data_IF_865721480467
#
_entry.id   IF_865721480467
#
_cell.length_a   1.000
_cell.length_b   1.000
_cell.length_c   1.000
_cell.angle_alpha   90.00
_cell.angle_beta   90.00
_cell.angle_gamma   90.00
#
_symmetry.space_group_name_H-M   'P 1'
#
loop_
_entity.id
_entity.type
_entity.pdbx_description
1 polymer ?
#
# COMPACT_ATOMS: atom_id res chain seq x y z
N UNK A 1 -26.57 -21.95 51.00
CA UNK A 1 -27.41 -20.90 49.63
C UNK A 1 -27.44 -20.17 49.46
N UNK A 2 -26.15 -19.03 48.55
CA UNK A 2 -26.44 -18.89 47.02
C UNK A 2 -26.44 -17.45 47.51
N UNK A 3 -25.99 -16.35 46.64
CA UNK A 3 -24.99 -16.21 45.75
C UNK A 3 -24.21 -14.69 45.67
N UNK A 4 -22.76 -15.10 45.59
CA UNK A 4 -22.35 -15.53 44.05
C UNK A 4 -22.16 -13.64 43.48
N UNK A 5 -21.00 -13.53 44.55
CA UNK A 5 -20.22 -12.12 43.73
C UNK A 5 -20.16 -12.15 41.94
N UNK A 6 -20.87 -11.57 41.17
CA UNK A 6 -20.58 -11.88 39.75
C UNK A 6 -19.69 -10.50 38.97
N UNK A 7 -18.59 -11.13 38.73
CA UNK A 7 -17.14 -10.10 38.25
C UNK A 7 -17.66 -9.66 36.44
N UNK A 8 -17.64 -8.09 36.60
CA UNK A 8 -17.20 -7.59 35.92
C UNK A 8 -17.44 -8.24 34.17
N UNK A 9 -17.98 -7.34 33.29
CA UNK A 9 -17.74 -7.12 31.98
C UNK A 9 -17.70 -5.72 31.45
N UNK A 10 -16.79 -5.09 31.47
CA UNK A 10 -16.79 -3.82 31.14
C UNK A 10 -16.33 -3.94 30.03
N UNK A 11 -17.30 -3.57 28.57
CA UNK A 11 -16.45 -3.68 27.39
C UNK A 11 -15.87 -2.11 27.04
N UNK A 12 -14.80 -2.38 26.82
CA UNK A 12 -13.84 -1.26 26.68
C UNK A 12 -14.60 -0.78 25.37
N UNK A 13 -15.36 -0.12 25.11
CA UNK A 13 -15.69 0.70 23.78
C UNK A 13 -14.60 1.86 23.60
N UNK A 14 -12.91 1.11 22.61
CA UNK A 14 -12.57 2.21 21.95
C UNK A 14 -13.49 3.78 21.54
N UNK A 15 -13.17 4.76 22.05
CA UNK A 15 -13.20 6.08 21.10
C UNK A 15 -12.46 5.29 19.03
N UNK A 16 -13.52 5.17 18.48
CA UNK A 16 -13.26 6.06 17.07
C UNK A 16 -12.54 6.66 17.09
N UNK A 17 -11.11 7.24 17.19
CA UNK A 17 -10.85 8.47 17.00
C UNK A 17 -11.01 9.23 15.66
N UNK A 18 -12.15 9.94 15.96
CA UNK A 18 -12.71 10.83 15.01
C UNK A 18 -11.37 11.26 14.32
N UNK A 19 -11.40 10.98 12.60
CA UNK A 19 -10.08 11.31 11.69
C UNK A 19 -10.68 12.86 11.32
N UNK A 20 -10.22 13.81 12.23
CA UNK A 20 -10.42 15.25 11.85
C UNK A 20 -9.69 15.19 10.34
N UNK A 21 -10.81 15.54 9.66
CA UNK A 21 -10.40 16.59 8.07
C UNK A 21 -10.78 17.01 8.29
N UNK A 22 -9.11 18.17 8.35
CA UNK A 22 -9.30 19.78 8.19
C UNK A 22 -9.61 19.72 6.83
N UNK A 23 -10.84 20.68 6.72
CA UNK A 23 -11.65 20.95 5.34
C UNK A 23 -10.36 22.32 4.71
N UNK A 24 -9.94 21.68 4.02
CA UNK A 24 -8.84 22.26 3.09
C UNK A 24 -9.80 22.30 1.69
N UNK A 25 -9.88 22.53 0.88
CA UNK A 25 -10.47 22.48 0.09
C UNK A 25 -9.47 21.91 -0.86
N UNK A 26 -9.13 20.65 -0.51
CA UNK A 26 -7.98 19.77 -1.78
C UNK A 26 -8.98 19.23 -2.20
N UNK A 27 -9.05 18.95 -3.57
CA UNK A 27 -9.93 18.02 -3.82
C UNK A 27 -9.09 17.04 -4.03
N UNK A 28 -9.76 15.78 -4.52
CA UNK A 28 -9.35 14.50 -4.65
C UNK A 28 -8.05 14.47 -6.00
N UNK A 29 -7.15 13.60 -5.87
CA UNK A 29 -6.68 13.53 -6.69
C UNK A 29 -7.17 12.83 -7.96
N UNK A 30 -6.76 13.11 -9.15
CA UNK A 30 -7.39 12.19 -10.21
C UNK A 30 -6.61 10.65 -9.98
N UNK A 31 -7.61 9.45 -10.43
CA UNK A 31 -7.73 8.52 -10.56
C UNK A 31 -6.11 7.68 -11.06
N UNK A 32 -5.45 6.83 -10.43
CA UNK A 32 -4.67 6.88 -10.71
C UNK A 32 -4.83 5.17 -11.65
N UNK A 33 -4.67 5.80 -13.22
CA UNK A 33 -5.05 4.71 -14.45
C UNK A 33 -3.56 4.24 -14.55
N UNK A 34 -3.96 2.62 -14.87
CA UNK A 34 -2.30 1.75 -15.16
C UNK A 34 -3.08 0.56 -16.04
N UNK A 35 -1.74 0.35 -17.08
CA UNK A 35 -2.40 -0.48 -17.90
C UNK A 35 -2.41 -2.63 -17.07
N UNK A 36 -1.15 -2.25 -16.37
CA UNK A 36 -1.11 -3.30 -15.38
C UNK A 36 -0.66 -2.99 -13.59
N UNK A 37 -1.15 -3.75 -12.78
CA UNK A 37 -1.17 -3.43 -11.30
C UNK A 37 0.66 -3.13 -11.61
N UNK A 38 1.12 -1.84 -10.79
CA UNK A 38 2.55 -1.48 -10.63
C UNK A 38 3.14 -2.45 -9.59
N UNK A 39 4.47 -2.44 -10.02
CA UNK A 39 5.68 -3.64 -9.12
C UNK A 39 5.84 -2.42 -7.98
N UNK A 40 6.29 -2.74 -6.80
CA UNK A 40 6.19 -2.29 -5.66
C UNK A 40 7.67 -2.54 -5.46
N UNK A 41 8.80 -2.11 -5.64
CA UNK A 41 10.15 -2.24 -5.22
C UNK A 41 10.46 -1.59 -3.89
N UNK A 42 11.11 -2.70 -2.59
CA UNK A 42 11.62 -2.23 -1.22
C UNK A 42 13.00 -0.67 -1.68
N UNK A 43 12.81 0.30 -0.77
CA UNK A 43 13.99 1.32 -0.91
C UNK A 43 14.39 1.21 0.53
N UNK A 44 15.49 0.63 0.72
CA UNK A 44 16.12 0.37 1.73
C UNK A 44 15.97 1.59 2.93
N UNK A 45 16.33 2.68 2.24
CA UNK A 45 16.29 4.09 2.73
C UNK A 45 15.02 4.45 1.64
N UNK A 46 14.35 4.94 2.63
CA UNK A 46 13.62 5.01 4.12
C UNK A 46 13.04 3.77 4.48
N UNK A 47 13.17 2.58 4.27
CA UNK A 47 12.10 1.10 4.38
C UNK A 47 11.17 1.22 4.26
N UNK A 48 10.23 1.47 2.78
CA UNK A 48 9.52 1.62 2.27
C UNK A 48 9.15 1.21 1.30
N UNK A 49 7.98 0.74 0.02
CA UNK A 49 8.28 0.36 -0.96
C UNK A 49 7.82 1.22 -1.85
N UNK A 50 8.01 1.31 -3.09
CA UNK A 50 7.72 2.38 -3.99
C UNK A 50 7.06 2.28 -5.30
N UNK A 51 6.19 2.28 -6.35
CA UNK A 51 5.95 2.21 -7.51
C UNK A 51 6.77 2.20 -8.36
N UNK A 52 7.09 1.27 -9.40
CA UNK A 52 8.02 1.52 -10.35
C UNK A 52 7.50 0.86 -11.97
N UNK A 53 8.08 1.82 -12.79
CA UNK A 53 7.51 1.50 -14.34
C UNK A 53 5.56 1.82 -13.98
N UNK A 54 5.92 3.08 -13.65
CA UNK A 54 4.60 3.72 -13.58
C UNK A 54 5.01 5.35 -13.36
N UNK A 55 4.11 6.25 -14.12
CA UNK A 55 4.60 7.96 -13.56
C UNK A 55 4.11 8.16 -12.50
N UNK A 56 3.42 7.75 -11.39
CA UNK A 56 3.04 7.79 -10.48
C UNK A 56 3.91 7.91 -9.33
N UNK A 57 3.69 8.94 -8.10
CA UNK A 57 4.56 9.06 -6.88
C UNK A 57 3.68 8.03 -6.02
N UNK A 58 3.60 6.87 -6.02
CA UNK A 58 2.83 6.01 -5.09
C UNK A 58 4.06 5.09 -4.31
N UNK A 59 3.88 5.01 -3.05
CA UNK A 59 4.43 4.42 -2.12
C UNK A 59 4.18 3.27 -1.16
N UNK A 60 4.07 2.38 -0.80
CA UNK A 60 3.44 1.60 0.40
C UNK A 60 4.25 1.52 1.76
N UNK A 61 3.32 1.77 2.83
CA UNK A 61 3.67 1.79 3.83
C UNK A 61 2.70 1.19 5.38
N UNK A 62 3.20 0.38 5.53
CA UNK A 62 2.48 -0.25 6.84
C UNK A 62 1.40 -0.80 6.27
N UNK A 63 1.00 -1.32 5.03
CA UNK A 63 -0.59 -1.72 4.42
C UNK A 63 -1.14 -0.59 3.63
N UNK A 64 -0.46 0.57 3.60
CA UNK A 64 -1.18 1.73 2.95
C UNK A 64 -0.85 2.01 2.06
N UNK A 65 -1.20 2.59 0.80
CA UNK A 65 -0.80 3.39 -0.39
C UNK A 65 -0.53 4.83 -0.13
N UNK A 66 0.45 5.58 -0.03
CA UNK A 66 0.30 6.90 -0.33
C UNK A 66 0.68 7.61 -1.67
N UNK A 67 -0.41 8.66 -2.39
CA UNK A 67 0.44 9.54 -3.85
C UNK A 67 0.76 10.66 -3.21
N UNK A 68 1.71 10.99 -3.77
CA UNK A 68 1.98 12.58 -4.18
C UNK A 68 1.38 13.11 -5.28
N UNK A 69 0.60 14.22 -4.73
CA UNK A 69 -0.11 14.60 -6.39
C UNK A 69 -0.02 16.08 -5.91
N UNK A 70 0.14 17.30 -6.87
CA UNK A 70 -0.13 18.46 -6.71
C UNK A 70 0.23 19.37 -5.73
N UNK A 71 1.70 18.89 -4.97
CA UNK A 71 2.04 19.56 -3.66
C UNK A 71 1.71 18.55 -2.89
N UNK A 72 0.26 17.99 -3.00
CA UNK A 72 -0.15 17.15 -1.35
C UNK A 72 0.13 15.86 -1.23
N UNK A 73 -0.13 15.10 0.20
CA UNK A 73 0.18 13.78 0.11
C UNK A 73 -1.05 13.27 0.21
N UNK A 74 -1.73 12.16 -0.09
CA UNK A 74 -2.66 11.24 0.11
C UNK A 74 -2.56 10.02 0.43
N UNK A 75 -3.89 9.25 1.28
CA UNK A 75 -3.74 7.78 1.38
C UNK A 75 -4.54 7.06 0.41
N UNK A 76 -4.74 5.87 0.69
CA UNK A 76 -5.45 5.34 -0.35
C UNK A 76 -5.35 3.50 0.24
N UNK A 77 -6.64 2.66 0.57
CA UNK A 77 -6.27 1.03 0.41
C UNK A 77 -5.71 0.35 -0.81
N UNK A 78 -6.03 0.77 -1.85
CA UNK A 78 -5.03 0.53 -2.84
C UNK A 78 -4.49 1.61 -3.97
N UNK A 79 -3.47 0.73 -5.03
CA UNK A 79 -3.05 1.49 -5.31
C UNK A 79 -3.59 2.55 -6.40
N UNK A 80 -4.96 2.36 -6.95
CA UNK A 80 -5.62 3.17 -7.65
C UNK A 80 -6.33 4.71 -6.72
N UNK A 81 -6.65 4.23 -5.48
CA UNK A 81 -7.14 4.48 -4.78
C UNK A 81 -8.30 3.80 -4.75
N UNK A 82 -9.47 5.00 -3.77
CA UNK A 82 -9.46 6.26 -3.48
C UNK A 82 -8.48 6.78 -2.27
N UNK A 83 -8.29 7.72 -3.12
CA UNK A 83 -7.74 8.86 -2.32
C UNK A 83 -8.27 9.91 -0.87
N UNK A 84 -7.16 10.02 0.09
CA UNK A 84 -7.86 10.99 1.08
C UNK A 84 -6.93 11.85 1.27
N UNK A 85 -6.81 12.86 1.59
CA UNK A 85 -5.78 14.11 1.83
C UNK A 85 -5.33 13.75 3.54
N UNK A 86 -4.01 13.48 3.32
CA UNK A 86 -3.22 13.35 4.39
C UNK A 86 -1.91 14.35 4.63
N UNK A 87 -2.08 15.28 5.89
CA UNK A 87 -1.38 16.41 6.26
C UNK A 87 0.07 15.68 6.32
N UNK A 88 1.33 16.64 5.71
CA UNK A 88 2.54 16.35 5.90
C UNK A 88 3.34 15.54 7.59
N UNK A 89 2.49 16.42 9.00
CA UNK A 89 2.29 16.04 10.25
C UNK A 89 2.44 14.57 10.22
N UNK A 90 0.94 14.06 9.47
CA UNK A 90 0.67 12.61 9.63
C UNK A 90 1.28 11.49 8.96
N UNK A 91 2.25 11.69 7.76
CA UNK A 91 2.91 11.00 6.98
C UNK A 91 3.85 9.65 7.72
N UNK A 92 4.34 8.82 7.54
CA UNK A 92 4.93 7.81 8.10
C UNK A 92 5.93 8.47 7.92
N UNK A 93 7.40 7.98 9.08
CA UNK A 93 8.62 8.59 9.25
C UNK A 93 9.23 9.03 7.77
N UNK A 94 9.28 7.52 7.56
CA UNK A 94 10.31 7.57 5.63
C UNK A 94 9.43 8.54 5.13
N UNK A 95 8.45 8.98 4.41
CA UNK A 95 7.84 9.87 3.36
C UNK A 95 7.94 11.51 4.43
N UNK A 96 8.03 11.52 5.49
CA UNK A 96 8.15 12.98 6.77
C UNK A 96 9.83 13.30 5.95
N UNK A 97 10.39 12.31 6.99
CA UNK A 97 11.97 13.02 6.72
C UNK A 97 12.66 13.27 5.19
N UNK A 98 12.16 12.64 3.98
CA UNK A 98 12.73 12.83 2.88
C UNK A 98 11.77 13.77 1.93
N UNK A 99 12.70 14.74 1.25
CA UNK A 99 11.90 15.43 0.20
C UNK A 99 11.35 13.94 -1.01
N UNK A 100 10.33 14.79 -1.44
CA UNK A 100 9.73 14.09 -2.57
C UNK A 100 11.00 13.96 -3.81
N UNK A 101 11.57 14.52 -4.28
CA UNK A 101 13.22 14.97 -4.67
C UNK A 101 13.92 13.43 -4.71
N UNK A 102 14.38 13.49 -2.98
CA UNK A 102 15.14 12.40 -2.91
C UNK A 102 14.24 11.14 -2.94
N UNK A 103 13.21 11.44 -2.50
CA UNK A 103 12.26 9.45 -2.89
C UNK A 103 12.30 9.23 -4.14
N UNK A 104 12.15 10.21 -5.15
CA UNK A 104 12.27 10.06 -7.08
C UNK A 104 13.77 9.39 -6.95
N UNK A 105 14.75 10.00 -6.25
CA UNK A 105 16.31 9.89 -6.39
C UNK A 105 16.16 7.81 -6.07
N UNK A 106 15.82 7.61 -4.75
CA UNK A 106 15.87 6.15 -4.44
C UNK A 106 15.16 5.48 -5.25
N UNK A 107 13.79 5.91 -5.91
CA UNK A 107 13.09 4.82 -6.59
C UNK A 107 14.21 4.61 -8.12
N UNK A 108 14.75 6.03 -8.93
CA UNK A 108 15.12 5.26 -9.98
C UNK A 108 16.70 4.51 -9.81
N UNK A 109 17.44 4.82 -8.74
CA UNK A 109 18.33 3.96 -8.17
C UNK A 109 18.05 2.52 -8.13
N UNK A 110 17.25 2.16 -7.69
CA UNK A 110 16.63 1.03 -7.22
C UNK A 110 15.61 0.14 -8.55
N UNK A 111 15.00 1.21 -9.02
CA UNK A 111 14.34 0.56 -10.20
C UNK A 111 15.66 0.62 -11.41
N UNK A 112 16.84 1.23 -11.31
CA UNK A 112 17.38 0.75 -12.45
C UNK A 112 17.98 -0.78 -12.12
N UNK A 113 18.35 -0.90 -10.58
CA UNK A 113 18.72 -2.30 -10.38
C UNK A 113 17.87 -3.24 -10.54
N UNK A 114 16.88 -3.11 -10.52
CA UNK A 114 15.75 -4.04 -11.18
C UNK A 114 15.89 -4.66 -12.13
N UNK A 115 15.63 -3.38 -12.83
CA UNK A 115 15.71 -3.84 -14.14
C UNK A 115 16.89 -4.26 -14.99
N UNK A 116 17.61 -4.12 -14.83
CA UNK A 116 19.21 -4.54 -15.09
C UNK A 116 19.24 -5.59 -14.58
N UNK A 117 18.53 -6.77 -13.29
CA UNK A 117 18.52 -7.85 -12.81
C UNK A 117 17.71 -8.97 -13.36
N UNK A 118 16.96 -7.99 -13.71
CA UNK A 118 15.34 -8.50 -14.50
C UNK A 118 14.73 -9.63 -13.32
N UNK A 119 14.66 -10.86 -13.70
CA UNK A 119 14.50 -12.63 -13.18
C UNK A 119 15.21 -12.95 -11.75
N UNK A 120 16.50 -11.87 -12.05
CA UNK A 120 17.55 -12.43 -11.16
C UNK A 120 17.58 -11.61 -9.77
N UNK A 121 16.85 -10.34 -10.03
CA UNK A 121 16.65 -9.50 -8.82
C UNK A 121 15.95 -10.08 -7.35
N UNK A 122 17.12 -9.69 -6.55
CA UNK A 122 17.64 -10.64 -5.13
C UNK A 122 16.89 -9.32 -4.10
N UNK A 123 16.00 -8.22 -4.17
CA UNK A 123 15.70 -7.17 -3.51
C UNK A 123 14.23 -7.61 -3.65
N UNK A 124 13.45 -6.72 -2.32
CA UNK A 124 12.08 -7.26 -1.79
C UNK A 124 11.37 -6.46 -2.56
N UNK A 125 10.56 -7.19 -3.30
CA UNK A 125 9.65 -6.40 -4.41
C UNK A 125 7.86 -7.72 -4.37
N UNK A 126 6.94 -6.05 -4.93
CA UNK A 126 5.65 -7.63 -5.27
C UNK A 126 4.89 -6.37 -5.85
N UNK A 127 4.26 -7.34 -6.66
CA UNK A 127 3.35 -6.82 -8.05
C UNK A 127 1.59 -6.37 -6.84
N UNK A 128 1.78 -4.89 -6.89
CA UNK A 128 0.10 -4.53 -6.38
C UNK A 128 -0.96 -4.69 -6.34
N UNK A 129 -1.98 -4.90 -5.82
CA UNK A 129 -3.16 -5.58 -5.59
C UNK A 129 -3.91 -4.28 -5.35
N UNK A 130 -4.94 -4.73 -6.05
CA UNK A 130 -6.54 -3.80 -5.50
C UNK A 130 -7.18 -4.64 -4.57
N UNK A 131 -7.80 -4.04 -3.36
CA UNK A 131 -8.26 -4.44 -2.72
C UNK A 131 -9.77 -4.74 -3.10
N UNK A 132 -9.99 -4.41 -4.40
CA UNK A 132 -11.43 -4.82 -5.37
C UNK A 132 -11.33 -6.11 -6.29
N UNK A 133 -9.84 -6.92 -6.36
CA UNK A 133 -10.22 -7.47 -6.90
C UNK A 133 -10.92 -8.90 -6.67
N UNK A 134 -12.31 -9.11 -6.53
CA UNK A 134 -13.03 -10.04 -6.68
C UNK A 134 -12.02 -11.36 -6.79
N UNK A 135 -12.18 -12.29 -5.69
CA UNK A 135 -11.28 -14.05 -5.69
C UNK A 135 -12.10 -14.36 -6.27
N UNK A 136 -11.73 -14.52 -7.90
CA UNK A 136 -11.81 -15.57 -8.50
C UNK A 136 -11.34 -17.12 -8.71
N UNK A 137 -11.61 -17.22 -6.88
CA UNK A 137 -11.61 -18.63 -6.64
C UNK A 137 -11.93 -19.89 -7.10
N UNK A 138 -11.57 -20.29 -8.86
CA UNK A 138 -12.07 -21.42 -9.14
C UNK A 138 -10.88 -22.18 -10.15
N UNK A 139 -9.88 -22.11 -9.73
CA UNK A 139 -8.97 -23.20 -10.09
C UNK A 139 -8.85 -25.05 -9.54
N UNK A 140 -10.21 -25.50 -10.22
CA UNK A 140 -9.78 -27.22 -10.10
C UNK A 140 -9.80 -27.62 -11.31
N UNK A 141 -8.67 -27.61 -11.77
CA UNK A 141 -8.17 -28.28 -12.96
C UNK A 141 -7.03 -29.37 -12.83
N UNK A 142 -6.29 -30.37 -12.92
CA UNK A 142 -7.53 -31.38 -13.16
C UNK A 142 -5.64 -32.70 -13.14
N UNK A 143 -6.50 -33.64 -12.35
CA UNK A 143 -5.59 -35.16 -12.12
C UNK A 143 -6.10 -36.43 -12.66
N UNK A 144 -6.86 -36.76 -13.52
CA UNK A 144 -6.95 -37.84 -14.03
C UNK A 144 -6.70 -39.04 -14.56
N UNK A 145 -6.28 -39.81 -14.19
CA UNK A 145 -4.57 -40.61 -15.02
C UNK A 145 -4.72 -40.95 -16.37
N UNK A 146 -4.07 -41.67 -16.47
CA UNK A 146 -3.59 -43.16 -17.62
C UNK A 146 -2.36 -43.94 -16.97
N UNK A 147 -3.05 -45.41 -16.68
CA UNK A 147 -1.93 -45.96 -16.93
C UNK A 147 -1.16 -46.58 -18.18
N UNK A 148 -0.29 -47.52 -18.23
CA UNK A 148 0.28 -47.95 -18.93
C UNK A 148 1.41 -48.99 -18.82
N UNK A 149 1.14 -50.22 -18.66
CA UNK A 149 1.97 -51.52 -19.13
C UNK A 149 3.68 -51.22 -18.90
#
# INVERSE_FOLDING_TARGET
MLLGSMLLLGLLTTPARAQVSIDVHIGEPPPVVVYSPPTMVMLPEPQMYVAVGVPYDIFFVSGRYYYFHGDHWFWGAGYGGPWTYVAVERLPPGLRRYKVRQLREFREREYRVYQVQGPNFGGRHFVAEDEDGEKEHHGRGRGRGHNKH
#
